data_IF_695687822317
#
_entry.id   IF_695687822317
#
_cell.length_a   1.000
_cell.length_b   1.000
_cell.length_c   1.000
_cell.angle_alpha   90.00
_cell.angle_beta   90.00
_cell.angle_gamma   90.00
#
_symmetry.space_group_name_H-M   'P 1'
#
loop_
_entity.id
_entity.type
_entity.pdbx_description
1 polymer ?
#
# COMPACT_ATOMS: atom_id res chain seq x y z
N UNK A 1 0.00 11.46 8.84
CA UNK A 1 -1.10 12.30 8.16
C UNK A 1 -0.51 10.84 6.76
N UNK A 2 0.52 11.37 6.03
CA UNK A 2 0.46 10.59 4.55
C UNK A 2 0.26 9.21 4.69
N UNK A 3 1.47 8.65 5.90
CA UNK A 3 1.00 6.85 6.02
C UNK A 3 -0.87 6.54 6.15
N UNK A 4 -1.25 7.15 6.85
CA UNK A 4 -2.46 6.95 7.42
C UNK A 4 -3.65 6.77 6.02
N UNK A 5 -3.24 7.49 5.35
CA UNK A 5 -4.08 8.14 4.24
C UNK A 5 -3.61 6.94 2.77
N UNK A 6 -2.38 6.41 2.92
CA UNK A 6 -2.05 5.58 2.19
C UNK A 6 -2.67 4.22 2.66
N UNK A 7 -2.30 3.74 3.81
CA UNK A 7 -2.95 2.74 4.02
C UNK A 7 -4.94 2.83 3.93
N UNK A 8 -5.59 3.53 4.13
CA UNK A 8 -6.55 3.98 3.87
C UNK A 8 -7.00 3.28 2.55
N UNK A 9 -6.58 4.49 1.82
CA UNK A 9 -6.42 4.66 0.14
C UNK A 9 -6.62 2.65 -0.18
N UNK A 10 -5.24 2.28 0.39
CA UNK A 10 -4.65 0.56 -0.26
C UNK A 10 -6.10 -0.23 0.51
N UNK A 11 -6.51 0.15 1.78
CA UNK A 11 -8.03 -1.15 1.69
C UNK A 11 -8.93 -0.88 0.74
N UNK A 12 -9.30 0.65 0.30
CA UNK A 12 -10.28 0.57 -0.66
C UNK A 12 -9.81 0.05 -2.04
N UNK A 13 -8.86 -0.01 -2.29
CA UNK A 13 -7.93 -0.57 -3.53
C UNK A 13 -8.39 -2.55 -3.38
N UNK A 14 -7.62 -3.24 -2.26
CA UNK A 14 -8.46 -4.49 -2.01
C UNK A 14 -9.43 -4.36 -2.32
N UNK A 15 -10.33 -4.03 -1.04
CA UNK A 15 -11.94 -4.30 -1.17
C UNK A 15 -12.45 -4.20 -2.90
N UNK A 16 -12.09 -2.74 -3.38
CA UNK A 16 -12.47 -3.29 -4.88
C UNK A 16 -12.20 -4.31 -5.87
N UNK A 17 -10.87 -4.76 -5.48
CA UNK A 17 -10.20 -5.28 -6.21
C UNK A 17 -10.60 -6.56 -5.92
N UNK A 18 -11.00 -7.18 -4.40
CA UNK A 18 -11.87 -8.34 -4.38
C UNK A 18 -13.06 -8.43 -4.99
N UNK A 19 -13.97 -7.23 -4.94
CA UNK A 19 -15.05 -7.38 -5.62
C UNK A 19 -15.00 -7.51 -7.27
N UNK A 20 -14.15 -7.19 -7.92
CA UNK A 20 -13.60 -7.46 -9.28
C UNK A 20 -12.69 -8.99 -9.55
N UNK A 21 -12.53 -9.59 -8.37
CA UNK A 21 -12.06 -11.02 -8.18
C UNK A 21 -12.94 -12.47 -9.25
N UNK A 22 -14.22 -12.62 -9.06
CA UNK A 22 -14.68 -13.53 -9.94
C UNK A 22 -14.84 -12.78 -11.48
N UNK A 23 -14.40 -11.71 -11.90
CA UNK A 23 -14.22 -11.10 -13.32
C UNK A 23 -12.68 -11.35 -14.05
N UNK A 24 -11.73 -11.35 -12.78
CA UNK A 24 -10.33 -11.12 -12.82
C UNK A 24 -9.64 -12.55 -13.72
N UNK A 25 -9.19 -12.51 -14.89
CA UNK A 25 -8.20 -13.42 -15.08
C UNK A 25 -7.03 -13.65 -14.62
N UNK A 26 -5.97 -14.73 -14.77
CA UNK A 26 -5.51 -15.15 -14.16
C UNK A 26 -3.42 -15.06 -14.56
N UNK A 27 -3.76 -14.11 -15.26
CA UNK A 27 -2.49 -13.47 -16.30
C UNK A 27 -1.88 -12.49 -15.74
N UNK A 28 -0.49 -12.31 -15.71
CA UNK A 28 0.37 -11.95 -14.98
C UNK A 28 0.45 -10.27 -15.24
N UNK A 29 -0.06 -10.19 -16.70
CA UNK A 29 -0.28 -8.45 -16.77
C UNK A 29 -1.13 -8.16 -15.98
N UNK A 30 -2.82 -9.30 -16.23
CA UNK A 30 -3.78 -8.21 -15.61
C UNK A 30 -3.34 -8.55 -14.04
N UNK A 31 -2.86 -9.18 -13.27
CA UNK A 31 -2.66 -9.27 -11.99
C UNK A 31 -1.40 -8.12 -11.25
N UNK A 32 -0.51 -7.77 -12.41
CA UNK A 32 -0.09 -6.41 -12.31
C UNK A 32 -0.99 -5.09 -12.17
N UNK A 33 -1.78 -5.37 -13.46
CA UNK A 33 -3.01 -3.74 -13.64
C UNK A 33 -3.68 -3.95 -12.33
N UNK A 34 -3.83 -4.71 -11.52
CA UNK A 34 -5.39 -5.27 -10.93
C UNK A 34 -5.34 -4.03 -9.82
N UNK A 35 -5.78 -3.73 -9.26
CA UNK A 35 -6.18 -2.79 -8.29
C UNK A 35 -5.71 -3.23 -6.64
N UNK A 36 -5.83 -5.23 -6.70
CA UNK A 36 -5.58 -5.74 -5.50
C UNK A 36 -3.76 -5.90 -5.18
N UNK A 37 -3.46 -5.74 -6.30
CA UNK A 37 -1.66 -5.41 -6.23
C UNK A 37 -1.01 -4.56 -5.82
N UNK A 38 -1.75 -3.52 -6.49
CA UNK A 38 -1.34 -2.05 -5.86
C UNK A 38 -2.08 -1.43 -4.59
N UNK A 39 -3.10 -2.00 -4.28
CA UNK A 39 -3.64 -2.31 -2.80
C UNK A 39 -2.78 -2.56 -1.89
N UNK A 40 -2.21 -3.81 -2.01
CA UNK A 40 -1.45 -4.60 -0.72
C UNK A 40 0.38 -3.83 -0.87
N UNK A 41 0.41 -3.19 -2.25
CA UNK A 41 1.88 -2.68 -2.63
C UNK A 41 1.61 -1.23 -1.20
N UNK A 42 0.38 -0.06 -1.78
CA UNK A 42 -0.05 0.48 -0.77
C UNK A 42 -0.19 0.24 0.77
N UNK A 43 -0.74 -0.82 0.71
CA UNK A 43 -1.17 -1.09 2.57
C UNK A 43 0.31 -1.57 3.04
N UNK A 44 1.25 -1.88 2.65
CA UNK A 44 2.49 -2.68 2.93
C UNK A 44 3.31 -1.13 3.36
N UNK A 45 3.25 -0.39 1.73
CA UNK A 45 4.23 1.11 1.68
C UNK A 45 3.79 1.77 2.81
N UNK A 46 2.61 2.06 3.12
CA UNK A 46 1.66 3.13 4.16
C UNK A 46 2.10 2.82 5.50
N UNK A 47 1.92 1.09 6.22
CA UNK A 47 2.65 0.88 7.42
C UNK A 47 4.42 1.16 7.48
N UNK A 48 4.78 0.34 6.41
CA UNK A 48 6.19 0.51 6.25
C UNK A 48 6.55 3.06 6.84
N UNK A 49 5.86 3.53 6.04
CA UNK A 49 5.60 4.64 5.74
C UNK A 49 5.64 5.50 7.37
N UNK A 50 4.69 4.61 8.23
CA UNK A 50 3.92 5.00 9.55
C UNK A 50 5.02 4.67 10.76
N UNK A 51 5.75 4.00 10.27
CA UNK A 51 6.97 3.04 11.14
C UNK A 51 8.09 3.84 11.12
N UNK A 52 8.31 4.38 9.59
CA UNK A 52 9.41 4.99 9.40
C UNK A 52 9.59 6.10 9.77
N UNK A 53 8.37 6.79 10.16
CA UNK A 53 8.16 7.92 10.75
C UNK A 53 8.85 7.69 12.51
N UNK A 54 8.53 6.80 13.25
CA UNK A 54 8.65 6.58 13.89
C UNK A 54 10.19 6.23 14.35
N UNK A 55 10.97 5.76 13.01
CA UNK A 55 12.76 5.31 13.77
C UNK A 55 13.37 6.54 13.57
N UNK A 56 14.48 6.36 14.34
CA UNK A 56 15.68 7.09 14.76
C UNK A 56 16.18 7.70 13.75
N UNK A 57 15.99 7.40 12.91
CA UNK A 57 16.67 8.31 11.33
C UNK A 57 15.53 9.55 10.87
N UNK A 58 14.45 10.09 11.40
CA UNK A 58 13.84 11.31 11.14
C UNK A 58 13.60 11.52 12.47
N UNK A 59 13.58 10.69 13.56
CA UNK A 59 13.88 11.23 14.84
C UNK A 59 14.68 12.14 15.79
N UNK A 60 16.11 11.42 15.12
CA UNK A 60 17.38 11.93 15.45
C UNK A 60 18.28 11.79 14.14
N UNK A 61 17.78 12.61 13.25
CA UNK A 61 18.64 13.16 12.45
C UNK A 61 20.06 13.42 12.74
N UNK A 62 21.10 12.64 11.99
CA UNK A 62 22.12 13.06 12.29
C UNK A 62 22.45 14.20 11.73
N UNK A 63 22.71 15.60 12.45
CA UNK A 63 22.82 16.57 11.49
C UNK A 63 24.73 16.78 11.18
N UNK A 64 24.78 16.52 10.21
CA UNK A 64 25.87 16.76 9.54
C UNK A 64 26.28 18.43 9.44
#
# INVERSE_FOLDING_TARGET
MFGHIVVVCGCFLITYGLYLLPYAKPTLAHIFGFPLFWGFVCLLGGICAIYHAFCNCVRFPKKE
#
